data_IF_044732747955
#
_entry.id   IF_044732747955
#
_cell.length_a   1.000
_cell.length_b   1.000
_cell.length_c   1.000
_cell.angle_alpha   90.00
_cell.angle_beta   90.00
_cell.angle_gamma   90.00
#
_symmetry.space_group_name_H-M   'P 1'
#
loop_
_entity.id
_entity.type
_entity.pdbx_description
1 polymer ?
#
# COMPACT_ATOMS: atom_id res chain seq x y z
N UNK A 1 32.70 8.92 -3.57
CA UNK A 1 32.18 9.77 -2.14
C UNK A 1 30.82 10.91 -2.93
N UNK A 2 29.64 9.65 -3.01
CA UNK A 2 28.29 10.49 -3.32
C UNK A 2 27.07 9.57 -3.19
N UNK A 3 27.62 8.51 -2.09
CA UNK A 3 26.08 8.09 -1.80
C UNK A 3 25.59 9.02 -0.22
N UNK A 4 26.09 9.96 -0.58
CA UNK A 4 26.14 10.45 1.12
C UNK A 4 24.71 11.77 0.56
N UNK A 5 25.14 12.21 -0.68
CA UNK A 5 24.20 13.15 -1.47
C UNK A 5 22.75 12.75 -1.55
N UNK A 6 22.20 11.17 -2.14
CA UNK A 6 21.18 10.66 -2.03
C UNK A 6 20.11 10.55 -0.83
N UNK A 7 20.83 9.85 -0.12
CA UNK A 7 20.05 10.33 1.23
C UNK A 7 19.79 11.21 1.79
N UNK A 8 20.22 12.59 1.63
CA UNK A 8 19.78 13.75 2.30
C UNK A 8 18.72 14.71 1.39
N UNK A 9 18.27 13.93 0.47
CA UNK A 9 16.69 14.24 -0.78
C UNK A 9 15.74 13.34 -0.06
N UNK A 10 15.85 12.17 0.82
CA UNK A 10 14.66 11.18 0.58
C UNK A 10 14.28 12.26 2.21
N UNK A 11 15.26 13.00 2.76
CA UNK A 11 15.18 13.18 4.34
C UNK A 11 13.98 14.79 3.87
N UNK A 12 14.76 15.42 3.30
CA UNK A 12 14.54 16.71 2.76
C UNK A 12 12.88 16.93 2.26
N UNK A 13 12.50 16.16 1.85
CA UNK A 13 11.31 15.99 1.30
C UNK A 13 9.73 15.27 1.92
N UNK A 14 10.43 15.33 3.09
CA UNK A 14 9.59 14.56 4.60
C UNK A 14 9.53 15.63 4.99
N UNK A 15 9.93 16.51 4.69
CA UNK A 15 9.68 18.06 5.74
C UNK A 15 8.95 19.47 5.13
N UNK A 16 8.50 19.13 3.78
CA UNK A 16 8.38 20.40 3.41
C UNK A 16 6.84 20.66 2.94
N UNK A 17 5.86 19.83 3.39
CA UNK A 17 4.24 19.52 2.64
C UNK A 17 3.66 20.21 4.30
N UNK A 18 4.12 21.14 4.85
CA UNK A 18 3.99 22.20 5.53
C UNK A 18 3.48 23.37 4.74
N UNK A 19 2.36 23.64 4.94
CA UNK A 19 1.65 25.04 4.48
C UNK A 19 1.34 25.40 3.40
N UNK A 20 -0.19 24.90 2.85
CA UNK A 20 -1.04 25.58 2.11
C UNK A 20 -2.48 25.12 2.53
N UNK A 21 -3.49 25.27 3.59
CA UNK A 21 -4.54 25.84 3.94
C UNK A 21 -5.18 26.32 2.70
N UNK A 22 -6.54 25.75 2.11
CA UNK A 22 -7.60 26.62 2.06
C UNK A 22 -8.96 25.59 2.19
N UNK A 23 -9.93 26.15 2.71
CA UNK A 23 -10.95 25.17 3.04
C UNK A 23 -12.25 25.29 1.94
N UNK A 24 -13.27 24.34 1.73
CA UNK A 24 -13.94 24.26 0.96
C UNK A 24 -14.86 23.03 1.06
N UNK A 25 -15.85 23.09 1.87
CA UNK A 25 -17.05 22.22 2.02
C UNK A 25 -17.75 22.13 0.72
N UNK A 26 -17.94 20.25 0.56
CA UNK A 26 -19.01 19.78 -0.07
C UNK A 26 -18.62 18.61 0.07
N UNK A 27 -20.05 18.10 0.49
CA UNK A 27 -20.88 16.99 0.26
C UNK A 27 -19.87 15.24 0.07
N UNK A 28 -20.47 14.50 1.34
CA UNK A 28 -20.17 13.39 1.17
C UNK A 28 -20.77 12.43 0.37
N UNK A 29 -19.56 11.97 -0.84
CA UNK A 29 -19.41 11.23 -1.45
C UNK A 29 -19.07 9.93 -0.40
N UNK A 30 -20.01 9.02 -0.96
CA UNK A 30 -20.10 7.67 0.63
C UNK A 30 -18.33 7.15 0.25
N UNK A 31 -17.29 6.95 0.56
CA UNK A 31 -15.97 6.93 0.15
C UNK A 31 -16.10 5.27 0.94
N UNK A 32 -15.48 4.60 0.28
CA UNK A 32 -15.54 3.13 0.49
C UNK A 32 -14.54 3.00 1.16
N UNK A 33 -14.27 3.43 2.46
CA UNK A 33 -12.89 2.72 3.18
C UNK A 33 -12.98 1.35 3.54
N UNK A 34 -11.65 1.31 3.95
CA UNK A 34 -11.48 -0.26 4.93
C UNK A 34 -12.17 -0.04 6.08
N UNK A 35 -13.41 0.26 6.53
CA UNK A 35 -14.02 0.49 7.96
C UNK A 35 -15.21 -0.79 8.24
N UNK A 36 -14.97 -1.83 7.32
CA UNK A 36 -16.22 -2.82 7.97
C UNK A 36 -14.98 -4.18 8.52
N UNK A 37 -15.27 -4.63 9.84
CA UNK A 37 -14.26 -5.38 10.56
C UNK A 37 -14.13 -7.16 9.72
N UNK A 38 -15.47 -7.38 8.98
CA UNK A 38 -15.19 -8.90 8.20
C UNK A 38 -14.54 -8.69 7.28
N UNK A 39 -14.49 -7.26 6.39
CA UNK A 39 -14.00 -6.99 5.03
C UNK A 39 -12.03 -6.84 5.05
N UNK A 40 -11.96 -6.69 5.79
CA UNK A 40 -10.72 -6.25 6.33
C UNK A 40 -9.80 -8.04 6.77
N UNK A 41 -10.13 -8.86 7.39
CA UNK A 41 -9.70 -9.82 7.50
C UNK A 41 -9.47 -10.83 6.38
N UNK A 42 -10.46 -10.84 5.53
CA UNK A 42 -10.50 -12.01 3.97
C UNK A 42 -9.70 -11.02 3.52
N UNK A 43 -9.65 -9.75 3.11
CA UNK A 43 -8.66 -8.89 1.65
C UNK A 43 -6.93 -9.15 2.98
N UNK A 44 -6.99 -9.23 4.16
CA UNK A 44 -5.93 -8.49 4.83
C UNK A 44 -5.47 -10.27 4.47
N UNK A 45 -5.81 -11.28 4.69
CA UNK A 45 -5.04 -12.34 4.71
C UNK A 45 -4.73 -13.02 3.21
N UNK A 46 -5.28 -12.39 2.05
CA UNK A 46 -5.38 -12.41 0.71
C UNK A 46 -3.90 -11.54 0.21
N UNK A 47 -3.92 -10.17 1.12
CA UNK A 47 -3.12 -9.46 0.44
C UNK A 47 -1.37 -9.91 1.21
N UNK A 48 -1.70 -10.63 2.75
CA UNK A 48 -0.54 -11.21 3.12
C UNK A 48 -0.27 -12.61 2.62
N UNK A 49 -1.09 -13.46 2.32
CA UNK A 49 -0.66 -13.97 1.22
C UNK A 49 0.04 -13.61 -0.11
N UNK A 50 -0.16 -12.68 -0.87
CA UNK A 50 0.37 -12.31 -1.94
C UNK A 50 1.75 -11.82 -1.71
N UNK A 51 2.01 -10.93 -0.34
CA UNK A 51 3.46 -10.30 0.24
C UNK A 51 3.88 -11.77 0.23
N UNK A 52 3.71 -13.05 0.68
CA UNK A 52 4.10 -14.04 1.17
C UNK A 52 5.01 -14.96 -0.25
N UNK A 53 3.99 -15.07 -1.08
CA UNK A 53 4.53 -15.64 -2.39
C UNK A 53 5.45 -14.73 -2.83
N UNK A 54 5.22 -13.68 -3.23
CA UNK A 54 5.99 -12.99 -3.47
C UNK A 54 7.72 -12.91 -3.11
N UNK A 55 7.38 -12.76 -1.41
CA UNK A 55 8.87 -13.27 -0.90
C UNK A 55 9.80 -14.23 -1.43
N UNK A 56 8.54 -15.35 -1.82
CA UNK A 56 9.46 -16.67 -2.04
C UNK A 56 9.81 -16.71 -3.63
N UNK A 57 8.33 -15.72 -4.75
CA UNK A 57 9.37 -15.42 -6.08
C UNK A 57 10.31 -15.02 -6.01
N UNK A 58 11.03 -13.57 -4.92
CA UNK A 58 12.31 -13.29 -5.41
C UNK A 58 13.36 -13.70 -5.01
N UNK A 59 13.31 -15.02 -3.96
CA UNK A 59 13.77 -16.05 -4.02
C UNK A 59 14.29 -17.09 -4.84
N UNK A 60 13.43 -17.51 -5.64
CA UNK A 60 13.01 -18.06 -6.43
C UNK A 60 12.33 -18.07 -8.20
N UNK A 61 12.69 -17.35 -9.06
CA UNK A 61 12.40 -16.88 -9.95
C UNK A 61 11.04 -18.06 -10.42
N UNK A 62 11.95 -19.17 -10.61
CA UNK A 62 11.15 -20.30 -11.14
C UNK A 62 9.67 -20.68 -10.32
N UNK A 63 9.23 -20.00 -9.08
CA UNK A 63 8.16 -19.93 -8.31
C UNK A 63 7.25 -19.13 -8.88
N UNK A 64 7.41 -18.22 -10.10
CA UNK A 64 6.39 -17.40 -10.48
C UNK A 64 5.40 -18.14 -11.54
N UNK A 65 6.12 -19.46 -11.93
CA UNK A 65 5.65 -20.56 -12.68
C UNK A 65 4.96 -21.44 -12.16
N UNK A 66 4.45 -21.38 -10.82
CA UNK A 66 3.91 -22.08 -9.76
C UNK A 66 2.30 -22.04 -9.78
N UNK A 67 1.99 -23.65 -9.97
CA UNK A 67 0.19 -23.13 -9.48
C UNK A 67 0.20 -22.33 -8.09
N UNK A 68 0.54 -22.93 -6.82
CA UNK A 68 0.63 -21.99 -5.85
C UNK A 68 0.88 -20.03 -6.27
N UNK A 69 1.77 -19.66 -6.58
CA UNK A 69 2.19 -18.55 -6.93
C UNK A 69 0.70 -17.90 -7.77
N UNK A 70 0.32 -18.62 -9.19
CA UNK A 70 -0.53 -18.16 -9.82
C UNK A 70 -2.19 -18.14 -8.78
N UNK A 71 -2.35 -19.49 -7.82
CA UNK A 71 -3.84 -19.42 -6.93
C UNK A 71 -3.69 -18.40 -5.94
N UNK A 72 -2.73 -17.58 -5.34
CA UNK A 72 -2.36 -16.82 -5.02
C UNK A 72 -3.01 -15.35 -5.37
N UNK A 73 -2.11 -15.24 -6.58
CA UNK A 73 -3.15 -14.50 -7.10
C UNK A 73 -4.26 -14.35 -7.69
N UNK A 74 -4.96 -15.17 -8.02
CA UNK A 74 -6.08 -15.62 -8.36
C UNK A 74 -6.69 -14.82 -7.20
N UNK A 75 -6.80 -15.51 -5.62
CA UNK A 75 -7.46 -15.47 -4.60
C UNK A 75 -7.56 -13.87 -4.36
N UNK A 76 -6.18 -13.56 -4.53
CA UNK A 76 -6.46 -11.75 -4.11
C UNK A 76 -6.83 -10.83 -5.30
N UNK A 77 -6.93 -11.35 -6.82
CA UNK A 77 -7.53 -10.08 -7.38
C UNK A 77 -9.05 -10.52 -7.47
N UNK A 78 -9.15 -11.75 -7.02
CA UNK A 78 -11.08 -12.05 -6.95
C UNK A 78 -11.39 -11.43 -5.75
N UNK A 79 -10.64 -11.31 -4.48
CA UNK A 79 -10.86 -10.79 -3.46
C UNK A 79 -11.00 -9.41 -3.98
N UNK A 80 -10.67 -8.66 -4.18
CA UNK A 80 -10.27 -7.24 -4.64
C UNK A 80 -11.26 -6.65 -5.84
N UNK A 81 -11.75 -7.94 -6.47
CA UNK A 81 -12.69 -7.49 -7.39
C UNK A 81 -14.06 -7.57 -6.92
N UNK A 82 -14.49 -8.90 -6.44
CA UNK A 82 -15.89 -8.44 -5.38
C UNK A 82 -16.21 -7.30 -4.58
N UNK A 83 -14.91 -6.91 -4.05
CA UNK A 83 -14.91 -6.03 -2.75
C UNK A 83 -14.95 -4.36 -3.82
N UNK A 84 -14.63 -4.04 -4.78
CA UNK A 84 -14.42 -3.03 -5.81
C UNK A 84 -15.50 -3.25 -6.92
N UNK A 85 -16.25 -4.17 -6.90
CA UNK A 85 -17.65 -4.14 -7.55
C UNK A 85 -18.18 -2.97 -7.69
N UNK A 86 -18.63 -2.65 -8.88
CA UNK A 86 -19.21 -1.54 -9.47
C UNK A 86 -18.74 -0.18 -9.04
N UNK A 87 -17.19 -0.31 -8.46
CA UNK A 87 -16.38 1.35 -8.17
C UNK A 87 -15.82 1.49 -9.61
N UNK A 88 -15.34 2.78 -9.79
CA UNK A 88 -14.28 3.03 -10.85
C UNK A 88 -12.67 1.97 -10.89
N UNK A 89 -12.11 2.40 -12.02
CA UNK A 89 -10.64 1.65 -11.61
C UNK A 89 -9.96 2.67 -11.03
N UNK A 90 -10.16 3.48 -10.69
CA UNK A 90 -9.43 4.92 -9.97
C UNK A 90 -10.06 4.63 -8.38
N UNK A 91 -11.36 4.30 -8.26
CA UNK A 91 -11.93 4.14 -6.66
C UNK A 91 -10.89 2.47 -6.49
N UNK A 92 -11.26 1.48 -7.79
CA UNK A 92 -10.17 1.00 -7.06
C UNK A 92 -8.79 0.27 -6.63
N UNK A 93 -8.10 1.26 -7.83
CA UNK A 93 -6.56 1.27 -7.04
C UNK A 93 -6.50 2.35 -5.97
N UNK A 94 -7.02 3.13 -5.46
CA UNK A 94 -7.07 4.23 -4.38
C UNK A 94 -7.80 3.09 -3.14
N UNK A 95 -8.49 2.22 -2.69
CA UNK A 95 -8.96 0.93 -2.42
C UNK A 95 -7.43 0.04 -2.52
N UNK A 96 -7.43 -0.52 -3.35
CA UNK A 96 -5.48 -0.99 -3.01
C UNK A 96 -4.54 -0.71 -2.91
N UNK A 97 -4.34 0.75 -2.78
CA UNK A 97 -3.06 1.64 -1.87
C UNK A 97 -3.73 1.28 -0.72
N UNK A 98 -4.89 2.40 -0.16
CA UNK A 98 -4.92 2.25 1.33
C UNK A 98 -4.87 0.58 2.04
N UNK A 99 -4.83 -0.43 1.44
CA UNK A 99 -4.33 -1.67 1.65
C UNK A 99 -3.24 -1.82 2.02
N UNK A 100 -2.11 -1.41 1.14
CA UNK A 100 -1.29 -1.35 1.00
C UNK A 100 -0.55 -0.51 2.10
N UNK A 101 -1.09 0.37 1.99
CA UNK A 101 -0.95 1.75 3.30
C UNK A 101 -0.85 1.16 4.19
N UNK A 102 -1.99 0.59 5.10
CA UNK A 102 -2.43 0.21 6.19
C UNK A 102 -1.44 -1.07 6.64
N UNK A 103 -1.38 -2.30 5.87
CA UNK A 103 -0.33 -3.27 6.05
C UNK A 103 1.43 -2.50 5.99
N UNK A 104 1.90 -1.97 5.21
CA UNK A 104 3.06 -1.35 5.25
C UNK A 104 3.23 -0.76 6.86
N UNK A 105 2.20 0.34 7.37
CA UNK A 105 2.11 0.71 8.47
C UNK A 105 2.03 -0.15 9.98
N UNK A 106 1.48 -0.82 9.35
CA UNK A 106 1.96 -2.02 10.72
C UNK A 106 2.58 -3.16 10.45
N UNK A 107 3.29 -3.37 9.58
CA UNK A 107 4.63 -3.85 9.65
C UNK A 107 5.87 -2.96 10.00
N UNK A 108 5.84 -1.31 10.02
CA UNK A 108 6.37 -0.60 10.51
C UNK A 108 5.98 -0.35 12.21
N UNK A 109 4.96 -0.81 12.36
CA UNK A 109 4.24 -0.43 14.00
C UNK A 109 5.14 -1.83 15.02
N UNK A 110 4.67 -2.55 14.18
CA UNK A 110 5.78 -4.34 14.32
C UNK A 110 6.92 -4.00 14.63
N UNK A 111 7.84 -3.28 13.01
CA UNK A 111 8.97 -3.51 13.44
C UNK A 111 9.57 -2.51 14.94
N UNK A 112 9.08 -1.20 15.08
CA UNK A 112 9.17 -0.56 16.08
C UNK A 112 8.83 -1.16 17.29
N UNK A 113 8.29 -1.95 17.55
CA UNK A 113 7.54 -2.55 19.14
C UNK A 113 9.03 -3.60 19.29
N UNK A 114 9.33 -4.46 18.00
CA UNK A 114 10.17 -5.46 18.18
C UNK A 114 11.62 -5.24 17.41
N UNK A 115 12.32 -4.21 17.34
CA UNK A 115 13.97 -4.07 16.76
C UNK A 115 14.23 -4.97 16.61
N UNK A 116 14.29 -6.30 17.23
CA UNK A 116 15.19 -6.79 17.16
C UNK A 116 14.89 -8.06 15.88
N UNK A 117 14.04 -8.47 15.68
CA UNK A 117 12.95 -8.63 14.64
C UNK A 117 13.22 -8.30 13.02
N UNK A 118 13.40 -7.13 13.09
CA UNK A 118 13.96 -6.22 11.94
C UNK A 118 15.63 -6.58 11.91
N UNK A 119 16.47 -7.29 12.30
CA UNK A 119 17.37 -8.24 12.13
C UNK A 119 17.30 -9.02 11.56
N UNK A 120 16.07 -9.85 11.19
CA UNK A 120 16.01 -11.05 10.55
C UNK A 120 15.87 -10.59 8.54
N UNK A 121 16.56 -11.57 8.14
CA UNK A 121 16.45 -11.24 6.45
C UNK A 121 15.38 -11.16 6.10
N UNK A 122 13.97 -12.05 6.66
CA UNK A 122 12.47 -12.18 6.51
C UNK A 122 12.26 -10.86 6.64
N UNK A 123 12.08 -10.19 7.84
CA UNK A 123 11.06 -8.49 8.45
C UNK A 123 11.94 -7.62 7.34
N UNK A 124 13.03 -7.75 7.09
CA UNK A 124 13.78 -6.41 6.07
C UNK A 124 13.12 -6.96 5.12
N UNK A 125 13.00 -8.16 3.92
CA UNK A 125 12.14 -8.24 2.56
C UNK A 125 11.25 -7.96 2.87
N UNK A 126 10.26 -8.51 4.09
CA UNK A 126 9.35 -8.20 4.17
C UNK A 126 8.54 -6.88 4.20
N UNK A 127 9.80 -5.77 4.62
CA UNK A 127 9.29 -4.30 4.56
C UNK A 127 9.52 -3.81 2.95
N UNK A 128 10.50 -4.27 2.70
CA UNK A 128 10.84 -3.62 1.27
C UNK A 128 9.73 -4.03 0.25
N UNK A 129 9.55 -5.22 0.22
CA UNK A 129 8.18 -6.04 -0.44
C UNK A 129 6.83 -4.55 -0.40
N UNK A 130 6.27 -4.50 0.63
CA UNK A 130 5.36 -3.54 1.29
C UNK A 130 5.77 -2.05 0.40
N UNK A 131 6.72 -1.82 0.53
CA UNK A 131 7.33 -0.55 0.46
C UNK A 131 7.25 -0.23 -1.34
N UNK A 132 7.69 -1.21 -1.69
CA UNK A 132 7.53 -1.29 -3.37
C UNK A 132 6.25 -1.30 -4.16
N UNK A 133 4.90 -2.11 -3.30
CA UNK A 133 4.00 -2.60 -3.64
C UNK A 133 3.49 -1.08 -3.69
N UNK A 134 3.68 -0.14 -2.06
CA UNK A 134 2.81 1.29 -1.76
C UNK A 134 3.60 2.09 -3.13
N UNK A 135 4.30 1.86 -3.17
CA UNK A 135 5.40 3.24 -4.26
C UNK A 135 4.78 2.42 -5.66
N UNK A 136 4.66 1.63 -6.12
CA UNK A 136 4.24 1.46 -7.49
C UNK A 136 2.59 1.73 -7.77
N UNK A 137 1.66 1.65 -6.79
CA UNK A 137 0.77 1.76 -6.79
C UNK A 137 0.50 3.53 -6.54
N UNK A 138 1.44 4.12 -5.47
CA UNK A 138 1.60 5.72 -5.54
C UNK A 138 1.84 6.15 -7.26
N UNK A 139 2.58 5.63 -7.82
CA UNK A 139 2.70 5.92 -9.15
C UNK A 139 2.12 5.85 -9.71
N UNK A 140 1.40 5.01 -9.67
CA UNK A 140 0.41 4.98 -10.47
C UNK A 140 -0.82 5.96 -10.45
N UNK A 141 -1.26 6.33 -9.26
CA UNK A 141 -2.52 7.14 -9.15
C UNK A 141 -1.88 8.71 -9.30
N UNK A 142 -0.24 8.76 -9.23
CA UNK A 142 0.38 10.41 -9.48
C UNK A 142 0.41 10.50 -10.88
N UNK A 143 0.32 9.62 -11.84
CA UNK A 143 -0.19 9.73 -13.45
C UNK A 143 -1.23 9.67 -13.96
N UNK A 144 -2.80 9.66 -12.86
CA UNK A 144 -3.71 9.50 -13.68
C UNK A 144 -4.51 10.80 -13.10
N UNK A 145 -6.14 11.09 -14.05
CA UNK A 145 -6.29 12.41 -13.22
C UNK A 145 -7.24 12.28 -12.54
N UNK A 146 -7.20 12.44 -11.58
CA UNK A 146 -8.01 12.44 -10.49
C UNK A 146 -8.91 12.95 -10.33
N UNK A 147 -10.26 12.93 -9.60
CA UNK A 147 -11.36 13.96 -9.44
C UNK A 147 -11.09 14.38 -8.18
N UNK A 148 -11.71 15.58 -7.94
CA UNK A 148 -11.27 16.32 -6.40
C UNK A 148 -11.47 16.02 -5.21
N UNK A 149 -12.79 14.87 -5.19
CA UNK A 149 -12.94 13.80 -4.81
C UNK A 149 -11.86 12.51 -4.38
N UNK A 150 -11.43 12.12 -5.14
CA UNK A 150 -10.37 11.33 -5.60
C UNK A 150 -8.86 11.89 -4.56
N UNK A 151 -8.80 12.90 -5.39
CA UNK A 151 -7.49 13.63 -4.77
C UNK A 151 -7.51 13.68 -3.56
N UNK A 152 -8.81 14.38 -3.16
CA UNK A 152 -8.73 14.41 -1.60
C UNK A 152 -8.74 12.62 -0.62
N UNK A 153 -9.11 12.16 -1.52
CA UNK A 153 -9.03 10.66 -0.29
C UNK A 153 -7.44 10.15 -0.78
N UNK A 154 -6.76 10.29 -1.92
CA UNK A 154 -5.19 9.65 -2.07
C UNK A 154 -4.51 11.22 -1.12
N UNK A 155 -4.81 11.98 -0.81
CA UNK A 155 -4.07 13.22 0.19
C UNK A 155 -4.41 12.59 1.18
N UNK A 156 -5.79 12.20 1.85
CA UNK A 156 -5.97 11.78 3.08
C UNK A 156 -5.10 10.16 3.63
N UNK A 157 -5.09 9.51 2.90
CA UNK A 157 -4.36 8.09 2.39
C UNK A 157 -2.23 8.34 2.59
N UNK A 158 -2.08 9.73 2.09
CA UNK A 158 -0.75 10.13 2.66
C UNK A 158 -0.16 10.61 3.89
N UNK A 159 -1.77 11.27 4.29
CA UNK A 159 -1.47 11.92 5.58
C UNK A 159 -1.91 11.21 6.94
N UNK A 160 -2.31 9.58 6.27
CA UNK A 160 -2.66 9.32 8.14
C UNK A 160 -1.38 9.22 8.88
N UNK A 161 -1.68 9.76 9.90
CA UNK A 161 -0.60 9.71 10.77
C UNK A 161 -1.47 9.03 11.97
N UNK A 162 -0.34 7.44 12.02
CA UNK A 162 -0.39 6.77 13.11
C UNK A 162 0.60 6.09 13.47
#
# INVERSE_FOLDING_TARGET
MEISKLKNKYILFLLTVLMAGCSGNKKKSEVFRVNNPKDSVAISASYDSIINIEQKARRDSNYRKTESYRYAQENYHRAIAERTKGLSHIDQLLYEYEIAICHLNQAGKYAQAHPDKMKSLYMQNLMKIRGEEVLKIHDRLTHIQLSSAQQQRFKELNYIKN
#
